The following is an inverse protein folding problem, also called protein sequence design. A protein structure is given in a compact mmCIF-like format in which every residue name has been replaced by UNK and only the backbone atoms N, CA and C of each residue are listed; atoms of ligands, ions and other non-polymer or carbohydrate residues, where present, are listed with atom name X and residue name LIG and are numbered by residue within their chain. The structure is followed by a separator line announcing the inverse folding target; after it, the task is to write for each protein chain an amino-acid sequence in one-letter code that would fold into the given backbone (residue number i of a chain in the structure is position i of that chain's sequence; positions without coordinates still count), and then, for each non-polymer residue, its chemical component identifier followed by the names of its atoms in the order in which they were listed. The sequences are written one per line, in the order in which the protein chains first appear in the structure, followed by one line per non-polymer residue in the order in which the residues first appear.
data_IF_732616382523
#
_entry.id   IF_732616382523
#
_cell.length_a   1.000
_cell.length_b   1.000
_cell.length_c   1.000
_cell.angle_alpha   90.00
_cell.angle_beta   90.00
_cell.angle_gamma   90.00
#
_symmetry.space_group_name_H-M   'P 1'
#
loop_
_entity.id
_entity.type
_entity.pdbx_description
1 polymer ?
#
# COMPACT_ATOMS: atom_id res chain seq x y z
N UNK A 1 -2.70 66.02 -17.26
CA UNK A 1 -3.97 65.83 -17.73
C UNK A 1 -4.66 65.17 -16.50
N UNK A 2 -5.72 65.78 -15.58
CA UNK A 2 -6.41 65.75 -13.95
C UNK A 2 -7.73 65.46 -14.52
N UNK A 3 -8.40 64.25 -14.47
CA UNK A 3 -9.85 64.11 -13.89
C UNK A 3 -9.94 63.00 -13.36
N UNK A 4 -10.94 62.68 -12.11
CA UNK A 4 -11.48 63.46 -11.40
C UNK A 4 -12.38 62.46 -10.43
N UNK A 5 -12.51 62.64 -9.21
CA UNK A 5 -13.28 62.46 -7.71
C UNK A 5 -15.14 61.63 -7.97
N UNK A 6 -15.18 60.63 -7.86
CA UNK A 6 -16.21 60.13 -7.36
C UNK A 6 -18.02 60.42 -6.78
N UNK A 7 -19.27 60.69 -7.33
CA UNK A 7 -19.68 59.92 -5.79
C UNK A 7 -20.36 58.52 -5.50
N UNK A 8 -21.06 57.66 -4.49
CA UNK A 8 -21.87 56.55 -4.28
C UNK A 8 -23.14 56.63 -3.91
N UNK A 9 -23.81 55.78 -4.06
CA UNK A 9 -25.41 55.30 -3.35
C UNK A 9 -24.76 53.89 -3.40
N UNK A 10 -24.98 53.35 -1.72
CA UNK A 10 -26.05 52.41 -0.77
C UNK A 10 -26.54 50.90 -1.47
N UNK A 11 -26.53 50.74 -0.04
CA UNK A 11 -27.44 49.71 0.33
C UNK A 11 -26.40 48.19 0.66
N UNK A 12 -26.67 47.92 1.84
CA UNK A 12 -27.50 47.87 3.29
C UNK A 12 -27.06 46.60 4.06
N UNK A 13 -27.07 46.81 5.65
CA UNK A 13 -26.00 46.11 6.58
C UNK A 13 -27.34 44.47 6.76
N UNK A 14 -27.10 43.51 7.20
CA UNK A 14 -28.03 42.41 7.79
C UNK A 14 -26.68 41.41 8.59
N UNK A 15 -26.06 41.99 9.56
CA UNK A 15 -25.54 41.29 10.82
C UNK A 15 -26.79 40.44 11.03
N UNK A 16 -26.67 38.67 11.48
CA UNK A 16 -27.38 38.19 11.99
C UNK A 16 -26.74 37.14 13.33
N UNK A 17 -26.45 37.55 14.47
CA UNK A 17 -26.27 36.93 15.42
C UNK A 17 -27.05 35.46 16.24
N UNK A 18 -27.02 34.65 15.62
CA UNK A 18 -27.66 33.49 16.73
C UNK A 18 -26.60 32.56 18.14
N UNK A 19 -26.77 33.34 19.02
CA UNK A 19 -26.12 32.90 20.30
C UNK A 19 -27.58 31.62 20.76
N UNK A 20 -27.20 30.71 20.84
CA UNK A 20 -27.74 29.01 20.90
C UNK A 20 -27.05 28.61 22.44
N UNK A 21 -26.97 28.46 23.69
CA UNK A 21 -26.76 28.12 24.81
C UNK A 21 -26.58 26.25 25.02
N UNK A 22 -25.07 25.99 25.08
CA UNK A 22 -24.79 24.68 25.80
C UNK A 22 -25.26 24.41 26.92
N UNK A 23 -26.54 23.93 27.27
CA UNK A 23 -27.12 22.78 28.18
C UNK A 23 -26.49 21.87 28.62
N UNK A 24 -25.33 21.33 29.26
CA UNK A 24 -24.96 20.29 29.26
C UNK A 24 -25.84 18.85 30.00
N UNK A 25 -25.35 17.76 29.23
CA UNK A 25 -26.43 16.93 29.66
C UNK A 25 -25.30 15.18 29.50
N UNK A 26 -24.53 15.23 30.63
CA UNK A 26 -23.91 14.01 31.10
C UNK A 26 -24.81 12.33 30.85
N UNK A 27 -24.37 11.92 30.20
CA UNK A 27 -24.66 9.86 30.26
C UNK A 27 -23.68 9.24 30.87
N UNK A 28 -24.67 8.65 31.40
CA UNK A 28 -24.68 7.61 32.31
C UNK A 28 -23.15 6.61 31.42
N UNK A 29 -22.10 6.17 31.98
CA UNK A 29 -21.59 4.67 32.28
C UNK A 29 -22.56 4.08 32.53
N UNK A 30 -22.70 2.87 31.52
CA UNK A 30 -23.34 1.23 32.34
C UNK A 30 -24.12 1.22 31.50
N UNK A 31 -24.02 0.54 29.95
CA UNK A 31 -24.83 -0.67 29.59
C UNK A 31 -24.18 -0.86 28.26
N UNK A 32 -23.59 -2.14 28.38
CA UNK A 32 -23.11 -3.12 26.94
C UNK A 32 -23.62 -2.67 25.93
N UNK A 33 -22.97 -2.44 24.76
CA UNK A 33 -23.36 -1.75 23.87
C UNK A 33 -24.76 -3.02 23.14
N UNK A 34 -25.23 -2.86 22.80
CA UNK A 34 -26.34 -3.51 22.26
C UNK A 34 -25.60 -3.41 20.72
N UNK A 35 -25.25 -5.02 19.98
CA UNK A 35 -25.23 -4.37 18.53
C UNK A 35 -26.70 -4.52 17.81
N UNK A 36 -26.00 -3.22 16.71
CA UNK A 36 -27.43 -2.95 16.30
C UNK A 36 -27.92 -3.77 15.43
N UNK A 37 -29.19 -3.81 14.94
CA UNK A 37 -30.04 -4.53 14.31
C UNK A 37 -29.92 -3.96 12.70
N UNK A 38 -29.59 -4.71 11.72
CA UNK A 38 -28.75 -4.42 10.71
C UNK A 38 -29.67 -5.09 9.28
N UNK A 39 -30.54 -4.33 8.71
CA UNK A 39 -30.69 -4.49 7.53
C UNK A 39 -30.61 -2.66 6.37
N UNK A 40 -30.40 -2.55 5.40
CA UNK A 40 -30.04 -3.12 4.06
C UNK A 40 -30.36 -2.07 3.26
N UNK A 41 -29.26 -1.50 2.87
CA UNK A 41 -29.08 -0.60 1.11
C UNK A 41 -27.30 -0.59 0.58
N UNK A 42 -26.85 -1.13 1.01
CA UNK A 42 -25.15 -2.07 0.89
C UNK A 42 -24.48 -1.07 0.09
N UNK A 43 -23.16 -1.14 0.27
CA UNK A 43 -22.81 -2.60 0.61
C UNK A 43 -21.84 -2.96 1.96
N UNK A 44 -22.54 -4.03 2.57
CA UNK A 44 -21.98 -4.82 3.86
C UNK A 44 -20.77 -5.59 3.75
N UNK A 45 -19.81 -5.07 3.80
CA UNK A 45 -17.97 -5.88 3.64
C UNK A 45 -18.27 -6.64 3.80
N UNK A 46 -17.33 -7.98 4.05
CA UNK A 46 -17.39 -9.19 4.35
C UNK A 46 -16.65 -9.15 5.85
N UNK A 47 -17.31 -9.48 6.84
CA UNK A 47 -16.50 -10.17 8.88
C UNK A 47 -15.68 -11.20 8.54
N UNK A 48 -14.60 -10.59 8.81
CA UNK A 48 -13.49 -11.51 9.76
C UNK A 48 -13.53 -11.93 10.66
N UNK A 49 -13.52 -12.88 11.36
CA UNK A 49 -13.65 -13.40 13.03
C UNK A 49 -11.99 -14.03 12.72
N UNK A 50 -11.09 -13.64 13.81
CA UNK A 50 -10.18 -14.39 14.38
C UNK A 50 -10.40 -14.67 15.55
N UNK A 51 -10.24 -15.88 16.02
CA UNK A 51 -10.49 -16.80 17.26
C UNK A 51 -9.12 -17.19 17.44
N UNK A 52 -8.38 -16.72 18.32
CA UNK A 52 -7.35 -17.34 19.19
C UNK A 52 -7.36 -18.12 20.05
N UNK A 53 -6.55 -19.32 20.41
CA UNK A 53 -6.79 -20.71 21.30
C UNK A 53 -6.61 -19.91 22.48
N UNK A 54 -7.72 -19.97 23.41
CA UNK A 54 -7.86 -19.81 24.70
C UNK A 54 -8.19 -17.65 24.72
N UNK A 55 -7.85 -17.48 23.69
CA UNK A 55 -8.11 -15.75 23.59
C UNK A 55 -6.69 -15.35 24.13
N UNK A 56 -5.91 -15.84 23.65
CA UNK A 56 -4.77 -15.48 23.47
C UNK A 56 -4.26 -13.97 23.04
N UNK A 57 -3.45 -13.18 23.38
CA UNK A 57 -2.94 -11.89 23.04
C UNK A 57 -2.13 -12.15 21.65
N UNK A 58 -2.33 -11.14 20.35
CA UNK A 58 -1.43 -11.01 19.84
C UNK A 58 -0.27 -10.18 19.77
N UNK A 59 0.65 -10.36 20.84
CA UNK A 59 1.57 -9.30 21.15
C UNK A 59 3.16 -9.32 20.54
N UNK A 60 3.21 -9.96 19.61
CA UNK A 60 4.73 -10.64 18.92
C UNK A 60 4.44 -10.37 17.51
N UNK A 61 5.42 -9.48 16.26
CA UNK A 61 5.85 -9.59 14.84
C UNK A 61 6.65 -10.95 14.66
N UNK A 62 6.92 -11.42 15.59
CA UNK A 62 8.33 -12.42 15.40
C UNK A 62 6.80 -13.80 15.81
N UNK A 63 6.35 -14.08 16.81
CA UNK A 63 5.68 -14.93 17.37
C UNK A 63 4.62 -15.54 17.01
N UNK A 64 4.12 -16.89 15.80
CA UNK A 64 2.70 -17.43 15.77
C UNK A 64 2.03 -17.50 16.93
N UNK A 65 0.56 -17.20 16.94
CA UNK A 65 -0.47 -17.93 18.18
C UNK A 65 -1.16 -18.93 17.07
N UNK A 66 -1.82 -20.21 17.30
CA UNK A 66 -2.85 -20.43 16.81
C UNK A 66 -4.02 -19.73 17.04
N UNK A 67 -5.26 -20.20 15.98
CA UNK A 67 -6.25 -19.43 15.71
C UNK A 67 -7.08 -20.16 14.71
N UNK A 68 -8.41 -19.88 14.88
CA UNK A 68 -9.61 -19.90 13.83
C UNK A 68 -9.92 -18.94 12.95
N UNK A 69 -9.74 -18.75 11.82
CA UNK A 69 -10.30 -17.72 10.95
C UNK A 69 -11.46 -18.41 10.46
N UNK A 70 -12.61 -17.17 10.38
CA UNK A 70 -13.91 -17.52 9.99
C UNK A 70 -14.26 -16.53 9.30
N UNK A 71 -14.95 -16.29 7.71
CA UNK A 71 -15.13 -15.24 7.18
C UNK A 71 -16.79 -15.82 6.70
N UNK A 72 -17.59 -14.38 6.74
CA UNK A 72 -18.89 -14.42 5.92
C UNK A 72 -18.32 -13.58 4.99
N UNK A 73 -18.58 -14.24 3.98
CA UNK A 73 -18.66 -13.30 2.44
C UNK A 73 -20.00 -12.71 1.85
N UNK A 74 -21.00 -12.87 3.09
CA UNK A 74 -22.14 -12.42 2.82
C UNK A 74 -23.07 -12.36 1.77
N UNK A 75 -22.90 -13.55 0.82
CA UNK A 75 -23.92 -14.14 -0.44
C UNK A 75 -22.42 -13.42 -1.65
N UNK A 76 -22.39 -12.10 -1.52
CA UNK A 76 -21.00 -11.99 -2.56
C UNK A 76 -19.60 -12.76 -2.79
N UNK A 77 -19.11 -13.40 -1.61
CA UNK A 77 -17.94 -14.23 -1.85
C UNK A 77 -18.62 -15.28 -0.97
N UNK A 78 -17.86 -16.63 -0.90
CA UNK A 78 -18.16 -17.55 -0.62
C UNK A 78 -17.39 -17.55 0.76
N UNK A 79 -18.36 -17.85 1.72
CA UNK A 79 -17.88 -18.34 3.36
C UNK A 79 -16.45 -18.87 4.10
N UNK A 80 -15.81 -19.02 4.47
CA UNK A 80 -14.58 -19.83 4.63
C UNK A 80 -15.00 -19.98 6.42
N UNK A 81 -14.33 -21.63 6.91
CA UNK A 81 -13.40 -21.01 7.86
C UNK A 81 -12.41 -22.08 8.46
N UNK A 82 -11.55 -22.00 8.82
CA UNK A 82 -10.49 -22.71 8.68
C UNK A 82 -9.49 -22.48 10.13
N UNK A 83 -8.52 -23.72 10.41
CA UNK A 83 -7.27 -23.18 11.30
C UNK A 83 -6.55 -22.50 11.11
N UNK A 84 -5.81 -21.50 11.13
CA UNK A 84 -4.75 -20.79 11.21
C UNK A 84 -3.53 -20.98 11.94
N UNK A 85 -2.64 -19.69 11.93
CA UNK A 85 -1.28 -18.96 12.78
C UNK A 85 -1.62 -17.78 12.28
N UNK A 86 -1.73 -16.84 12.90
CA UNK A 86 -1.87 -15.67 13.47
C UNK A 86 -0.25 -14.88 14.05
N UNK A 87 -0.15 -13.57 13.73
CA UNK A 87 1.33 -12.95 14.57
C UNK A 87 1.00 -11.24 13.78
N UNK A 88 1.18 -10.52 15.17
CA UNK A 88 1.86 -8.98 14.18
C UNK A 88 2.93 -8.92 13.03
N UNK A 89 2.39 -7.94 12.89
CA UNK A 89 3.16 -7.83 11.32
C UNK A 89 3.53 -5.94 11.50
N UNK A 90 4.54 -5.23 10.45
CA UNK A 90 4.87 -4.35 10.39
C UNK A 90 6.01 -3.63 11.58
N UNK A 91 6.49 -3.04 10.24
CA UNK A 91 8.13 -1.98 11.41
C UNK A 91 7.38 -1.05 12.46
N UNK A 92 7.42 0.33 11.98
CA UNK A 92 6.68 1.28 12.62
C UNK A 92 5.27 1.38 13.32
N UNK A 93 4.13 0.45 11.96
CA UNK A 93 2.51 0.29 11.92
C UNK A 93 2.49 -0.78 13.01
N UNK A 94 3.34 -1.55 13.95
CA UNK A 94 2.72 -2.10 15.01
C UNK A 94 2.72 -1.48 16.20
N UNK A 95 3.74 -0.33 16.35
CA UNK A 95 3.26 0.74 17.46
C UNK A 95 2.24 1.21 17.46
N UNK A 96 1.50 1.44 16.75
CA UNK A 96 0.37 2.14 16.57
C UNK A 96 -0.74 1.31 17.90
N UNK A 97 -1.74 1.95 17.90
CA UNK A 97 -3.00 1.21 19.17
C UNK A 97 -3.87 0.45 17.90
N UNK A 98 -3.80 0.91 16.66
CA UNK A 98 -5.02 -0.25 15.47
C UNK A 98 -3.92 -1.55 15.38
N UNK A 99 -3.62 -2.59 15.66
CA UNK A 99 -2.61 -3.73 15.19
C UNK A 99 -3.03 -3.97 13.41
N UNK A 100 -1.57 -3.85 12.78
CA UNK A 100 -1.91 -4.87 11.72
C UNK A 100 -1.44 -6.47 11.67
N UNK A 101 -1.74 -7.02 11.22
CA UNK A 101 -1.58 -8.77 11.02
C UNK A 101 -1.39 -9.62 10.09
N UNK A 102 -0.62 -10.60 10.23
CA UNK A 102 -0.06 -11.80 9.21
C UNK A 102 -0.73 -13.20 9.28
N UNK A 103 -1.70 -13.97 8.96
CA UNK A 103 -2.34 -14.97 9.02
C UNK A 103 -1.58 -15.88 8.31
N UNK A 104 -1.35 -17.13 8.40
CA UNK A 104 -1.27 -18.60 8.05
C UNK A 104 -2.36 -19.46 8.19
N UNK A 105 -3.19 -19.76 7.04
CA UNK A 105 -4.17 -20.85 7.29
C UNK A 105 -3.27 -22.11 7.11
N UNK A 106 -4.07 -23.11 7.49
CA UNK A 106 -3.29 -24.54 7.56
C UNK A 106 -3.26 -25.13 5.58
N UNK A 107 -4.45 -24.61 5.06
CA UNK A 107 -4.48 -25.55 3.69
C UNK A 107 -4.31 -23.87 2.80
N UNK A 108 -4.34 -24.23 1.36
CA UNK A 108 -4.42 -23.11 0.24
C UNK A 108 -5.64 -23.27 0.42
N UNK A 109 -6.01 -21.90 0.67
CA UNK A 109 -7.35 -21.18 0.09
C UNK A 109 -7.48 -20.11 -0.55
N UNK A 110 -8.32 -19.76 -1.49
CA UNK A 110 -9.20 -18.39 -1.88
C UNK A 110 -9.57 -17.86 -0.99
N UNK A 111 -9.70 -16.67 -0.46
CA UNK A 111 -10.23 -15.59 0.22
C UNK A 111 -10.75 -14.54 -0.29
N UNK A 112 -12.46 -14.21 -0.20
CA UNK A 112 -13.15 -13.42 -1.48
C UNK A 112 -12.37 -13.09 -2.76
N UNK A 113 -12.86 -14.20 -3.54
CA UNK A 113 -12.13 -14.51 -4.93
C UNK A 113 -10.95 -14.14 -5.07
N UNK A 114 -9.81 -13.81 -4.26
CA UNK A 114 -8.40 -14.16 -4.28
C UNK A 114 -8.34 -15.54 -4.70
N UNK A 115 -6.78 -15.56 -5.93
CA UNK A 115 -6.28 -17.53 -5.83
C UNK A 115 -5.43 -18.13 -4.37
N UNK A 116 -5.90 -18.87 -4.37
CA UNK A 116 -5.47 -19.59 -3.45
C UNK A 116 -4.07 -19.42 -2.95
N UNK A 117 -3.91 -19.59 -1.76
CA UNK A 117 -2.49 -19.54 -1.05
C UNK A 117 -2.71 -19.63 0.72
N UNK A 118 -1.58 -19.80 1.24
CA UNK A 118 -1.93 -20.04 2.83
C UNK A 118 -1.73 -18.59 3.79
N UNK A 119 -0.60 -17.89 2.71
CA UNK A 119 -0.11 -16.36 3.75
C UNK A 119 -1.08 -15.34 3.49
N UNK A 120 -1.54 -14.91 4.16
CA UNK A 120 -2.47 -14.10 4.31
C UNK A 120 -2.05 -12.38 5.09
N UNK A 121 -2.42 -11.23 4.30
CA UNK A 121 -2.07 -9.81 5.40
C UNK A 121 -3.45 -9.25 5.75
N UNK A 122 -3.14 -8.64 6.44
CA UNK A 122 -4.32 -7.41 7.13
C UNK A 122 -3.51 -6.05 7.54
N UNK A 123 -4.09 -5.06 6.84
CA UNK A 123 -3.44 -3.69 6.42
C UNK A 123 -4.41 -3.33 7.48
N UNK A 124 -4.14 -2.90 8.58
CA UNK A 124 -4.90 -1.70 9.70
C UNK A 124 -4.65 -0.46 9.11
N UNK A 125 -4.40 0.00 8.16
CA UNK A 125 -4.40 1.51 7.34
C UNK A 125 -4.16 2.57 8.02
N UNK A 126 -3.79 2.67 9.82
CA UNK A 126 -4.21 3.36 11.10
C UNK A 126 -3.96 4.44 10.97
N UNK A 127 -3.12 5.13 9.83
CA UNK A 127 -2.35 6.57 9.47
C UNK A 127 -3.27 7.15 8.22
N UNK A 128 -4.33 6.12 7.54
CA UNK A 128 -4.95 6.37 6.85
C UNK A 128 -5.78 6.44 7.40
N UNK A 129 -6.56 7.63 7.32
CA UNK A 129 -8.13 7.58 7.85
C UNK A 129 -9.16 7.32 6.91
N UNK A 130 -8.90 7.62 5.18
CA UNK A 130 -9.56 7.39 4.42
C UNK A 130 -9.90 5.45 3.92
N UNK A 131 -8.67 4.95 4.64
CA UNK A 131 -8.83 3.21 4.29
C UNK A 131 -8.50 2.93 2.71
N UNK A 132 -8.31 4.24 1.78
CA UNK A 132 -8.22 4.10 0.26
C UNK A 132 -7.22 4.03 0.03
N UNK A 133 -6.08 4.50 0.27
CA UNK A 133 -4.95 5.02 -0.66
C UNK A 133 -3.85 3.69 -0.85
N UNK A 134 -3.95 2.88 -0.10
CA UNK A 134 -3.76 1.17 -0.66
C UNK A 134 -4.24 0.78 -1.54
N UNK A 135 -5.74 0.83 -1.31
CA UNK A 135 -6.83 0.09 -2.23
C UNK A 135 -6.62 0.68 -3.92
N UNK A 136 -6.49 2.27 -3.88
CA UNK A 136 -6.54 3.15 -5.09
C UNK A 136 -5.31 2.61 -5.65
N UNK A 137 -3.95 2.53 -5.14
CA UNK A 137 -2.53 2.68 -5.66
C UNK A 137 -2.61 0.90 -6.19
N UNK A 138 -3.24 -0.23 -5.30
CA UNK A 138 -3.13 -1.30 -6.05
C UNK A 138 -4.31 -1.47 -7.83
N UNK A 139 -5.31 -0.99 -7.50
CA UNK A 139 -6.14 -0.45 -8.36
C UNK A 139 -5.15 0.09 -9.67
N UNK A 140 -4.50 1.24 -9.45
CA UNK A 140 -3.68 1.82 -10.27
C UNK A 140 -2.39 1.20 -10.82
N UNK A 141 -2.35 -0.22 -10.21
CA UNK A 141 -1.23 -0.79 -10.65
C UNK A 141 -1.87 -1.94 -11.93
N UNK A 142 -2.84 -2.12 -11.07
CA UNK A 142 -3.57 -3.45 -12.00
C UNK A 142 -4.52 -2.67 -13.37
N UNK A 143 -4.66 -1.61 -13.08
CA UNK A 143 -5.56 -0.69 -14.17
C UNK A 143 -3.51 -0.22 -15.44
N UNK A 144 -2.52 -0.50 -14.95
CA UNK A 144 -1.62 -0.36 -15.26
C UNK A 144 -0.86 -1.92 -16.00
N UNK A 145 -1.51 -3.11 -15.67
CA UNK A 145 -1.19 -4.09 -15.83
C UNK A 145 0.57 -4.58 -15.45
N UNK A 146 0.61 -4.00 -14.01
CA UNK A 146 1.82 -4.38 -13.47
C UNK A 146 1.75 -5.45 -12.97
N UNK A 147 2.91 -6.31 -13.02
CA UNK A 147 2.75 -7.95 -12.84
C UNK A 147 2.42 -7.92 -11.15
N UNK A 148 1.81 -8.83 -10.97
CA UNK A 148 1.95 -9.78 -9.60
C UNK A 148 1.41 -8.36 -8.34
N UNK A 149 0.60 -7.19 -9.20
CA UNK A 149 0.03 -6.23 -8.11
C UNK A 149 -0.95 -6.60 -7.61
N UNK A 150 -1.16 -6.95 -6.24
CA UNK A 150 -2.38 -7.54 -5.33
C UNK A 150 -3.11 -6.74 -5.27
N UNK A 151 -4.75 -7.78 -4.77
CA UNK A 151 -5.82 -6.90 -4.85
C UNK A 151 -5.46 -6.43 -2.94
N UNK A 152 -6.62 -5.77 -2.51
CA UNK A 152 -7.51 -5.17 -1.70
C UNK A 152 -8.39 -5.20 -1.61
N UNK A 153 -8.70 -6.13 -0.51
CA UNK A 153 -10.43 -6.31 -0.34
C UNK A 153 -10.66 -5.69 0.88
N UNK A 154 -12.01 -5.03 1.41
CA UNK A 154 -12.18 -3.96 3.08
C UNK A 154 -12.84 -5.29 3.51
N UNK A 155 -12.31 -5.79 4.63
CA UNK A 155 -12.68 -6.38 5.73
C UNK A 155 -13.46 -5.58 6.97
N UNK A 156 -14.60 -5.96 7.64
CA UNK A 156 -14.48 -5.99 9.13
C UNK A 156 -14.10 -6.69 10.07
N UNK A 157 -13.02 -6.38 10.73
CA UNK A 157 -12.10 -7.71 11.67
C UNK A 157 -12.91 -7.60 13.11
N UNK A 158 -13.22 -9.14 13.62
CA UNK A 158 -13.36 -9.49 14.77
C UNK A 158 -12.11 -9.87 15.51
N UNK A 159 -11.36 -9.80 16.56
CA UNK A 159 -10.21 -10.55 17.30
C UNK A 159 -11.22 -10.69 18.61
N UNK A 160 -10.77 -12.38 18.63
CA UNK A 160 -11.38 -12.90 20.11
C UNK A 160 -13.19 -12.72 20.40
N UNK A 161 -14.31 -11.89 19.62
CA UNK A 161 -15.07 -11.75 19.69
C UNK A 161 -15.26 -10.08 19.77
N UNK A 162 -14.76 -9.41 20.07
CA UNK A 162 -14.15 -8.41 19.87
C UNK A 162 -14.01 -7.04 18.18
N UNK A 163 -15.12 -6.44 18.26
CA UNK A 163 -14.36 -5.82 16.78
C UNK A 163 -13.32 -4.93 16.91
N UNK A 164 -12.13 -4.66 15.82
CA UNK A 164 -10.88 -4.55 15.64
C UNK A 164 -11.07 -3.39 14.52
N UNK A 165 -12.39 -3.14 13.82
CA UNK A 165 -12.48 -1.85 12.43
C UNK A 165 -12.39 -2.70 11.36
N UNK A 166 -12.09 -2.06 10.94
CA UNK A 166 -11.60 -1.81 8.93
C UNK A 166 -10.57 -2.11 9.21
N UNK A 167 -10.35 -3.57 8.24
CA UNK A 167 -9.05 -3.39 7.98
C UNK A 167 -9.02 -4.32 5.82
N UNK A 168 -7.83 -3.77 5.55
CA UNK A 168 -7.52 -4.33 3.97
C UNK A 168 -7.00 -5.73 4.06
N UNK A 169 -7.67 -6.77 3.72
CA UNK A 169 -7.49 -8.50 3.51
C UNK A 169 -6.38 -8.25 1.64
N UNK A 170 -5.32 -8.64 1.78
CA UNK A 170 -4.36 -8.74 0.81
C UNK A 170 -3.35 -9.79 1.12
N UNK A 171 -3.04 -10.36 -0.40
CA UNK A 171 -2.36 -11.41 -0.29
C UNK A 171 -0.89 -10.95 0.23
N UNK A 172 -0.32 -11.79 0.71
CA UNK A 172 1.51 -11.54 1.58
C UNK A 172 2.54 -11.78 -0.08
N UNK A 173 3.45 -10.73 -0.15
CA UNK A 173 4.28 -10.79 -0.73
C UNK A 173 5.54 -12.03 -0.97
N UNK A 174 5.42 -12.90 -1.61
CA UNK A 174 6.22 -13.84 -1.47
C UNK A 174 6.07 -14.70 -2.72
N UNK A 175 7.38 -15.38 -3.34
CA UNK A 175 7.60 -15.99 -4.73
C UNK A 175 6.92 -17.61 -4.22
N UNK A 176 5.30 -17.68 -5.23
CA UNK A 176 4.78 -18.69 -5.40
C UNK A 176 3.91 -18.73 -6.25
N UNK A 177 3.09 -19.56 -7.21
CA UNK A 177 2.61 -19.42 -8.31
C UNK A 177 1.60 -18.15 -8.22
N UNK A 178 0.78 -18.49 -7.60
CA UNK A 178 -0.45 -17.11 -7.19
C UNK A 178 -0.09 -16.09 -6.56
N UNK A 179 1.46 -15.62 -6.89
CA UNK A 179 1.60 -14.52 -6.15
C UNK A 179 3.07 -13.94 -7.01
N UNK A 180 4.23 -13.72 -6.28
CA UNK A 180 5.36 -13.11 -7.41
C UNK A 180 5.61 -14.33 -8.10
N UNK A 181 5.16 -14.86 -8.91
CA UNK A 181 5.52 -15.79 -10.07
C UNK A 181 7.38 -16.28 -10.92
N UNK A 182 8.11 -15.93 -10.31
CA UNK A 182 9.36 -15.94 -10.78
C UNK A 182 10.34 -17.61 -10.70
N UNK A 183 9.75 -18.50 -10.49
CA UNK A 183 10.03 -19.79 -10.21
C UNK A 183 10.85 -19.58 -9.13
N UNK A 184 11.34 -20.87 -9.13
CA UNK A 184 11.67 -21.74 -7.74
C UNK A 184 13.42 -21.19 -7.86
N UNK A 185 13.87 -20.78 -9.15
CA UNK A 185 15.55 -20.32 -9.45
C UNK A 185 15.42 -18.97 -9.57
N UNK A 186 13.96 -18.21 -9.41
CA UNK A 186 13.98 -16.46 -9.71
C UNK A 186 14.77 -16.01 -7.81
N UNK A 187 14.24 -14.66 -8.47
CA UNK A 187 15.03 -13.57 -7.26
C UNK A 187 14.23 -12.85 -7.18
N UNK A 188 13.94 -12.26 -5.60
CA UNK A 188 12.86 -11.30 -5.64
C UNK A 188 13.43 -10.67 -4.37
N UNK A 189 13.87 -9.12 -4.61
CA UNK A 189 14.38 -8.47 -3.44
C UNK A 189 13.59 -7.74 -2.98
N UNK A 190 13.79 -6.52 -2.00
CA UNK A 190 13.05 -5.20 -1.45
C UNK A 190 14.31 -4.03 -1.13
N UNK A 191 14.07 -2.96 -1.73
CA UNK A 191 15.26 -2.20 -1.35
C UNK A 191 14.29 -1.38 -0.12
N UNK A 192 14.74 -1.40 0.72
CA UNK A 192 14.19 -1.19 2.38
C UNK A 192 15.10 -0.28 3.31
N UNK A 193 14.70 0.46 3.62
CA UNK A 193 16.18 1.52 4.54
C UNK A 193 15.96 0.88 5.84
N UNK A 194 15.08 0.11 6.63
CA UNK A 194 14.63 -0.62 7.64
C UNK A 194 16.09 -1.32 7.79
N UNK A 195 16.56 -1.80 6.51
CA UNK A 195 17.46 -2.79 6.66
C UNK A 195 18.17 -3.88 7.66
N UNK A 196 16.56 -4.04 7.73
CA UNK A 196 16.18 -5.07 9.30
C UNK A 196 16.12 -6.79 9.10
N UNK A 197 16.43 -6.99 7.89
CA UNK A 197 15.99 -8.66 7.37
C UNK A 197 17.41 -9.16 7.86
N UNK A 198 17.83 -10.95 7.29
CA UNK A 198 19.27 -11.32 7.70
C UNK A 198 19.79 -11.08 6.77
N UNK A 199 19.61 -10.96 5.87
CA UNK A 199 19.62 -11.33 3.81
C UNK A 199 20.00 -10.24 3.37
N UNK A 200 21.15 -9.30 3.45
CA UNK A 200 21.09 -7.86 2.62
C UNK A 200 21.67 -7.45 2.71
N UNK A 201 22.30 -6.37 1.62
CA UNK A 201 23.85 -5.86 0.99
C UNK A 201 23.22 -4.54 0.78
N UNK A 202 24.07 -3.47 0.94
CA UNK A 202 24.28 -2.21 0.68
C UNK A 202 24.95 -2.31 -1.36
N UNK A 203 24.19 -1.91 -2.12
CA UNK A 203 24.90 -2.25 -3.32
C UNK A 203 26.16 -1.14 -4.04
N UNK A 204 27.08 -1.53 -4.57
CA UNK A 204 28.74 -0.73 -5.01
C UNK A 204 28.10 0.91 -5.46
N UNK A 205 27.16 0.79 -6.22
CA UNK A 205 27.08 2.16 -7.35
C UNK A 205 26.39 3.24 -6.66
N UNK A 206 24.90 2.80 -5.89
CA UNK A 206 24.52 4.11 -5.48
C UNK A 206 24.20 3.16 -3.89
N UNK A 207 24.47 2.57 -3.20
CA UNK A 207 24.65 2.38 -1.83
C UNK A 207 23.17 2.17 -1.53
N UNK A 208 22.39 1.37 -2.25
CA UNK A 208 20.66 1.25 -1.95
C UNK A 208 20.74 0.14 -1.24
N UNK A 209 19.60 -0.20 -0.41
CA UNK A 209 19.50 -1.23 1.10
C UNK A 209 18.75 -2.42 0.32
N UNK A 210 19.64 -3.37 -0.49
CA UNK A 210 19.18 -4.38 -0.75
C UNK A 210 18.74 -5.39 0.47
N UNK A 211 17.64 -5.43 0.45
CA UNK A 211 17.03 -7.03 1.04
C UNK A 211 16.41 -8.22 0.54
N UNK A 212 17.12 -9.57 0.63
CA UNK A 212 16.79 -10.72 -0.16
C UNK A 212 15.77 -11.89 0.38
N UNK A 213 14.34 -11.29 -0.01
CA UNK A 213 13.04 -11.96 0.15
C UNK A 213 12.73 -13.39 -0.54
N UNK A 214 13.43 -13.84 -1.92
CA UNK A 214 13.87 -15.16 -2.25
C UNK A 214 15.05 -15.36 -3.33
N UNK A 215 16.08 -16.47 -3.22
CA UNK A 215 15.62 -17.68 -2.48
C UNK A 215 15.57 -17.00 -0.91
N UNK A 216 15.15 -18.41 0.16
CA UNK A 216 15.49 -18.18 1.36
C UNK A 216 16.81 -18.70 1.50
N UNK A 217 17.70 -17.50 2.23
CA UNK A 217 18.88 -18.24 2.53
C UNK A 217 19.00 -19.00 3.90
N UNK A 218 19.95 -19.25 3.97
CA UNK A 218 20.24 -20.15 5.08
C UNK A 218 22.26 -19.54 5.36
N UNK A 219 22.81 -19.16 4.03
CA UNK A 219 24.14 -18.90 4.87
C UNK A 219 24.47 -17.73 3.91
N UNK A 220 25.42 -16.94 4.18
CA UNK A 220 26.34 -15.90 3.77
C UNK A 220 26.70 -16.52 2.35
N UNK A 221 26.97 -17.74 2.22
CA UNK A 221 27.22 -17.52 0.50
C UNK A 221 26.49 -17.67 -0.36
N UNK A 222 25.25 -17.88 0.04
CA UNK A 222 24.10 -18.03 -1.51
C UNK A 222 23.55 -16.95 -1.25
N UNK A 223 24.27 -15.33 -0.38
CA UNK A 223 23.93 -14.25 -0.67
C UNK A 223 24.82 -13.85 -1.88
N UNK A 224 25.94 -14.04 -1.64
CA UNK A 224 26.94 -13.75 -2.78
C UNK A 224 27.05 -13.70 -4.21
N UNK A 225 26.14 -14.70 -5.47
CA UNK A 225 25.45 -14.34 -6.48
C UNK A 225 24.73 -13.93 -6.25
N UNK A 226 23.13 -13.62 -5.58
CA UNK A 226 22.51 -12.21 -6.04
C UNK A 226 23.12 -11.18 -5.52
N UNK A 227 24.11 -10.92 -4.91
CA UNK A 227 24.71 -9.68 -5.14
C UNK A 227 25.18 -9.11 -6.26
N UNK A 228 26.55 -10.10 -6.56
CA UNK A 228 26.88 -10.16 -8.09
C UNK A 228 25.82 -9.43 -9.41
N UNK A 229 24.73 -10.51 -9.25
CA UNK A 229 23.99 -10.34 -10.02
C UNK A 229 22.99 -9.24 -10.13
N UNK A 230 23.02 -8.45 -9.10
CA UNK A 230 21.86 -6.84 -8.49
C UNK A 230 23.52 -5.93 -9.19
N UNK A 231 24.25 -6.32 -8.52
CA UNK A 231 25.48 -4.96 -8.52
C UNK A 231 26.18 -5.23 -10.46
N UNK A 232 25.61 -6.60 -11.31
CA UNK A 232 25.91 -6.38 -12.48
C UNK A 232 24.75 -5.18 -13.25
N UNK A 233 23.58 -5.53 -13.12
CA UNK A 233 22.92 -4.30 -13.49
C UNK A 233 23.03 -3.42 -13.33
N UNK A 234 23.38 -2.94 -11.67
CA UNK A 234 23.58 -1.87 -11.27
C UNK A 234 25.13 -1.14 -11.68
N UNK A 235 26.05 -1.90 -12.13
CA UNK A 235 27.36 -1.40 -12.63
C UNK A 235 26.84 -0.48 -13.96
N UNK A 236 25.85 -1.26 -15.05
CA UNK A 236 25.30 -0.64 -16.43
C UNK A 236 24.97 0.45 -15.82
N UNK A 237 24.32 1.02 -15.52
CA UNK A 237 23.11 2.07 -14.85
C UNK A 237 24.36 3.08 -14.31
N UNK A 238 25.62 2.73 -13.76
CA UNK A 238 26.33 3.49 -13.38
C UNK A 238 27.48 4.04 -14.11
N UNK A 239 27.32 3.55 -14.96
CA UNK A 239 28.52 3.97 -16.63
C UNK A 239 28.61 5.22 -16.78
N UNK A 240 29.81 6.29 -17.25
CA UNK A 240 29.26 7.20 -18.06
C UNK A 240 28.69 7.45 -19.30
N UNK A 241 29.29 6.09 -20.04
CA UNK A 241 28.40 6.02 -21.44
C UNK A 241 26.56 5.39 -21.36
N UNK A 242 25.98 5.06 -19.77
CA UNK A 242 24.55 4.99 -20.42
C UNK A 242 23.80 6.07 -20.88
N UNK A 243 22.50 5.54 -21.89
CA UNK A 243 21.74 4.05 -21.49
C UNK A 243 22.46 3.38 -22.59
N UNK A 244 23.94 3.71 -23.04
CA UNK A 244 24.15 3.46 -24.45
C UNK A 244 25.32 2.00 -24.38
N UNK A 245 24.80 1.12 -23.35
CA UNK A 245 25.56 0.52 -22.64
C UNK A 245 24.55 -1.21 -22.49
N UNK A 246 23.76 -1.35 -23.21
CA UNK A 246 23.58 -2.83 -23.24
C UNK A 246 22.51 -2.82 -22.00
N UNK A 247 22.14 -2.30 -21.13
CA UNK A 247 21.55 -2.18 -19.98
C UNK A 247 19.61 -2.77 -20.27
N UNK A 248 19.07 -2.80 -21.46
CA UNK A 248 18.14 -3.32 -21.76
C UNK A 248 18.29 -5.03 -21.94
N UNK A 249 19.53 -5.33 -22.00
CA UNK A 249 19.50 -7.26 -21.80
C UNK A 249 19.29 -7.27 -20.07
N UNK A 250 19.50 -5.94 -19.06
CA UNK A 250 19.28 -6.39 -17.98
C UNK A 250 17.87 -5.93 -16.98
N UNK A 251 17.25 -5.23 -17.83
CA UNK A 251 15.81 -4.48 -17.27
C UNK A 251 15.25 -4.72 -17.97
N UNK A 252 13.86 -5.01 -17.20
CA UNK A 252 12.25 -4.99 -18.30
C UNK A 252 11.94 -3.58 -18.43
N UNK A 253 12.08 -2.70 -19.57
CA UNK A 253 11.85 -1.39 -19.60
C UNK A 253 9.86 -1.15 -19.69
N UNK A 254 9.34 -1.75 -19.60
CA UNK A 254 7.90 -1.70 -19.39
C UNK A 254 7.33 -1.65 -18.35
N UNK A 255 8.15 -2.93 -17.74
CA UNK A 255 7.79 -2.63 -16.26
C UNK A 255 8.65 -1.76 -15.14
N UNK A 256 9.24 -0.92 -15.67
CA UNK A 256 9.87 0.18 -15.10
C UNK A 256 9.18 1.34 -15.39
N UNK A 257 8.54 1.28 -16.25
CA UNK A 257 7.72 2.38 -17.20
C UNK A 257 6.62 2.63 -16.32
N UNK A 258 5.63 0.84 -15.65
CA UNK A 258 4.36 0.39 -15.42
C UNK A 258 5.11 1.17 -14.18
N UNK A 259 6.11 0.77 -13.17
CA UNK A 259 6.46 1.14 -12.06
C UNK A 259 6.22 2.96 -11.53
N UNK A 260 7.01 3.62 -12.55
CA UNK A 260 6.94 5.15 -12.18
C UNK A 260 5.65 5.60 -12.44
N UNK A 261 4.75 5.02 -13.82
CA UNK A 261 3.41 5.55 -13.47
C UNK A 261 2.50 5.47 -12.40
N UNK A 262 2.63 4.23 -11.70
CA UNK A 262 1.56 3.91 -10.29
C UNK A 262 2.60 5.22 -9.52
N UNK A 263 3.76 4.90 -9.34
CA UNK A 263 4.39 6.18 -8.18
C UNK A 263 3.75 7.25 -8.70
N UNK A 264 4.03 8.04 -10.04
CA UNK A 264 3.40 9.28 -10.46
C UNK A 264 2.19 9.92 -10.45
N UNK A 265 1.50 8.94 -10.20
CA UNK A 265 0.05 8.72 -10.37
C UNK A 265 -0.14 8.97 -8.81
N UNK A 266 -0.13 8.39 -8.58
CA UNK A 266 -0.27 8.17 -6.32
C UNK A 266 0.69 9.47 -6.15
N UNK A 267 1.61 10.53 -6.17
CA UNK A 267 2.42 11.01 -5.82
C UNK A 267 3.09 10.17 -4.84
N UNK A 268 3.65 8.76 -4.78
CA UNK A 268 4.73 8.29 -3.90
C UNK A 268 6.36 8.32 -4.24
N UNK A 269 6.90 9.16 -3.16
CA UNK A 269 7.94 9.93 -3.32
C UNK A 269 9.14 9.00 -2.61
N UNK A 270 8.48 7.22 -2.19
CA UNK A 270 9.61 6.89 -1.92
C UNK A 270 10.61 6.22 -2.28
N UNK A 271 10.70 6.26 -3.67
CA UNK A 271 11.51 5.68 -4.79
C UNK A 271 13.06 6.67 -4.48
N UNK A 272 12.97 7.76 -3.94
CA UNK A 272 14.10 8.77 -3.00
C UNK A 272 14.71 8.08 -1.96
N UNK A 273 14.16 7.09 -1.36
CA UNK A 273 14.82 6.91 0.13
C UNK A 273 14.24 5.22 0.45
N UNK A 274 14.56 4.26 -0.88
CA UNK A 274 13.35 3.05 -1.10
C UNK A 274 13.22 2.52 0.07
N UNK A 275 11.87 2.36 0.54
CA UNK A 275 10.53 1.26 1.53
C UNK A 275 9.96 0.97 0.74
N UNK A 276 9.57 -0.02 1.06
CA UNK A 276 8.61 -1.44 0.18
C UNK A 276 8.54 -1.33 -1.25
N UNK A 277 10.36 -0.78 -1.81
CA UNK A 277 10.57 -1.43 -2.94
C UNK A 277 10.76 -2.50 -3.93
N UNK A 278 10.27 -3.15 -4.27
CA UNK A 278 10.46 -4.45 -5.07
C UNK A 278 10.90 -4.84 -6.34
N UNK A 279 11.79 -5.24 -6.33
CA UNK A 279 12.42 -6.26 -7.84
C UNK A 279 12.36 -7.64 -7.64
N UNK A 280 12.31 -7.88 -9.11
CA UNK A 280 12.32 -9.86 -9.00
C UNK A 280 12.89 -9.68 -10.85
N UNK A 281 12.92 -11.08 -10.36
CA UNK A 281 13.28 -11.43 -11.97
C UNK A 281 12.94 -13.22 -11.93
N UNK A 282 13.03 -13.30 -13.25
CA UNK A 282 13.54 -15.10 -13.21
C UNK A 282 14.63 -15.42 -13.58
N UNK A 283 14.83 -16.60 -13.20
CA UNK A 283 16.89 -17.70 -13.37
C UNK A 283 17.22 -16.54 -15.06
N UNK A 284 16.81 -16.33 -15.55
CA UNK A 284 17.21 -16.19 -17.06
C UNK A 284 16.69 -15.03 -17.39
N UNK A 285 15.23 -14.29 -17.28
CA UNK A 285 14.71 -13.19 -16.81
C UNK A 285 15.78 -11.82 -16.53
N UNK A 286 15.01 -11.03 -17.20
CA UNK A 286 15.49 -9.19 -16.51
C UNK A 286 15.05 -8.90 -15.49
N UNK A 287 15.66 -7.53 -14.52
CA UNK A 287 15.35 -7.32 -13.16
C UNK A 287 13.71 -6.16 -13.65
N UNK A 288 12.48 -6.81 -13.38
CA UNK A 288 11.61 -5.97 -13.55
C UNK A 288 11.50 -5.01 -12.15
N UNK A 289 10.77 -4.13 -12.25
CA UNK A 289 9.86 -3.44 -10.92
C UNK A 289 8.55 -4.27 -10.30
N UNK A 290 8.82 -4.24 -9.32
CA UNK A 290 7.38 -4.04 -8.59
C UNK A 290 7.55 -5.75 -7.89
N UNK A 291 6.40 -6.46 -7.07
CA UNK A 291 5.46 -5.63 -7.03
C UNK A 291 5.29 -4.60 -6.49
N UNK A 292 4.28 -3.39 -6.35
CA UNK A 292 3.93 -2.46 -5.97
C UNK A 292 3.31 -2.82 -4.14
N UNK A 293 3.72 -1.89 -3.37
CA UNK A 293 3.28 -2.36 -1.83
C UNK A 293 3.28 -1.18 -1.32
N UNK A 294 2.54 -1.00 -0.25
CA UNK A 294 2.87 0.05 1.06
C UNK A 294 2.85 1.65 0.33
N UNK A 295 1.84 1.97 0.09
CA UNK A 295 1.69 3.69 -0.36
C UNK A 295 0.82 4.11 1.03
N UNK A 296 0.94 4.30 1.99
CA UNK A 296 0.62 5.04 3.24
C UNK A 296 1.34 6.15 3.12
N UNK A 297 2.71 5.75 2.63
CA UNK A 297 4.04 7.42 2.63
C UNK A 297 3.40 8.30 1.16
N UNK A 298 1.95 7.40 0.38
CA UNK A 298 2.38 8.11 -0.98
C UNK A 298 1.51 9.82 -0.31
N UNK A 299 0.93 10.03 -2.00
CA UNK A 299 -0.63 10.83 -1.72
C UNK A 299 0.17 12.82 -1.09
N UNK A 300 1.34 12.95 -1.67
CA UNK A 300 2.09 14.30 -1.08
C UNK A 300 1.85 13.99 0.10
N UNK A 301 1.96 12.89 0.95
CA UNK A 301 2.47 12.42 2.52
C UNK A 301 3.67 13.90 3.11
N UNK A 302 2.98 14.54 3.81
CA UNK A 302 4.26 15.35 4.69
C UNK A 302 4.44 15.19 6.12
N UNK A 303 4.71 13.75 6.60
CA UNK A 303 5.31 13.29 7.96
C UNK A 303 4.43 13.73 8.95
N UNK A 304 3.56 14.66 9.24
CA UNK A 304 2.36 15.41 9.72
C UNK A 304 1.31 14.64 9.93
N UNK A 305 0.90 13.58 9.10
CA UNK A 305 0.02 12.97 8.63
C UNK A 305 -1.25 13.65 7.99
N UNK A 306 -0.38 14.29 7.42
CA UNK A 306 -1.52 15.10 5.99
C UNK A 306 -0.95 14.47 4.99
N UNK A 307 -2.06 14.38 4.24
CA UNK A 307 -1.91 14.12 2.62
C UNK A 307 -2.34 15.06 1.53
N UNK A 308 -2.48 15.44 0.25
CA UNK A 308 -2.52 15.46 -0.56
C UNK A 308 -2.73 17.17 -0.59
N UNK A 309 -1.64 17.73 0.37
CA UNK A 309 -0.48 18.99 0.83
C UNK A 309 -0.31 19.60 -0.59
N UNK A 310 0.54 19.05 -1.37
CA UNK A 310 0.97 19.57 -2.61
C UNK A 310 0.51 18.99 -3.91
N UNK A 311 0.73 19.04 -5.32
CA UNK A 311 0.42 18.38 -6.20
C UNK A 311 1.68 18.69 -7.30
N UNK A 312 1.98 19.51 -6.99
CA UNK A 312 3.55 20.26 -8.22
C UNK A 312 4.69 20.24 -7.77
N UNK A 313 5.22 19.12 -7.20
CA UNK A 313 6.55 19.27 -6.26
C UNK A 313 7.03 18.16 -7.43
N UNK A 314 8.30 17.52 -7.67
CA UNK A 314 9.03 16.81 -8.58
C UNK A 314 8.49 15.32 -7.64
N UNK A 315 8.59 13.90 -8.47
CA UNK A 315 8.57 12.55 -7.90
C UNK A 315 9.83 12.52 -7.08
N UNK A 316 10.96 12.77 -7.94
CA UNK A 316 12.54 12.45 -7.45
C UNK A 316 12.80 13.95 -7.21
N UNK A 317 13.90 13.67 -5.85
CA UNK A 317 13.95 14.71 -4.97
C UNK A 317 15.36 15.55 -5.50
N UNK A 318 15.62 16.72 -5.04
CA UNK A 318 16.82 17.62 -5.13
C UNK A 318 17.10 18.46 -4.02
N UNK A 319 18.10 18.35 -3.39
CA UNK A 319 19.64 17.38 -3.19
C UNK A 319 19.25 15.92 -3.80
N UNK A 320 19.82 15.06 -4.60
CA UNK A 320 19.66 13.77 -4.73
C UNK A 320 20.27 12.84 -3.72
N UNK A 321 19.23 11.72 -3.58
CA UNK A 321 19.66 10.78 -2.66
C UNK A 321 19.96 9.73 -3.25
N UNK A 322 20.32 8.54 -2.67
CA UNK A 322 21.00 7.27 -3.60
C UNK A 322 19.86 6.68 -4.17
N UNK A 323 19.00 6.55 -3.75
CA UNK A 323 17.44 6.32 -4.86
C UNK A 323 17.06 7.01 -5.93
N UNK A 324 17.12 8.54 -5.92
CA UNK A 324 17.38 9.53 -6.65
C UNK A 324 18.11 9.12 -7.98
N UNK A 325 19.19 9.28 -7.23
CA UNK A 325 20.34 8.70 -8.57
C UNK A 325 19.84 7.30 -9.33
N UNK A 326 19.58 6.76 -8.60
CA UNK A 326 19.63 5.02 -9.49
C UNK A 326 18.43 5.57 -10.29
N UNK A 327 17.35 5.85 -9.82
CA UNK A 327 15.88 5.90 -10.66
C UNK A 327 15.83 6.93 -11.69
N UNK A 328 16.44 8.26 -11.29
CA UNK A 328 16.91 8.83 -12.30
C UNK A 328 17.45 8.68 -13.36
N UNK A 329 18.33 7.39 -13.52
CA UNK A 329 18.82 6.66 -14.90
C UNK A 329 17.65 6.22 -15.63
N UNK A 330 17.38 5.34 -14.37
CA UNK A 330 16.36 4.36 -14.84
C UNK A 330 15.34 4.85 -15.72
N UNK A 331 14.99 6.48 -15.39
CA UNK A 331 13.74 6.93 -15.67
C UNK A 331 14.12 7.40 -17.25
N UNK A 332 15.68 7.81 -17.11
CA UNK A 332 16.31 9.00 -18.38
C UNK A 332 16.43 7.77 -19.44
N UNK A 333 15.99 6.20 -19.11
CA UNK A 333 16.29 5.23 -20.79
C UNK A 333 14.98 5.95 -21.51
N UNK A 334 15.60 5.64 -23.18
CA UNK A 334 14.85 6.17 -24.12
C UNK A 334 13.79 5.02 -24.12
N UNK A 335 13.57 3.82 -23.88
CA UNK A 335 12.68 2.51 -24.29
C UNK A 335 12.10 2.46 -23.17
N UNK A 336 12.25 3.20 -21.83
CA UNK A 336 11.05 3.67 -20.68
C UNK A 336 10.56 4.81 -20.42
N UNK A 337 11.06 6.14 -21.58
CA UNK A 337 10.44 7.26 -21.61
C UNK A 337 9.48 6.62 -22.71
N UNK A 338 9.65 6.28 -24.02
CA UNK A 338 9.00 5.73 -24.59
C UNK A 338 7.62 5.09 -23.97
N UNK A 339 7.97 3.99 -23.65
CA UNK A 339 6.88 2.66 -22.91
C UNK A 339 5.82 4.46 -22.04
N UNK A 340 6.79 5.02 -21.03
CA UNK A 340 5.94 5.23 -20.04
C UNK A 340 4.98 6.80 -21.17
N UNK A 341 5.27 7.17 -21.92
CA UNK A 341 4.73 8.45 -22.77
C UNK A 341 3.45 7.46 -23.37
N UNK A 342 3.93 6.28 -24.08
CA UNK A 342 2.96 5.74 -24.67
C UNK A 342 1.34 4.97 -23.61
N UNK A 343 1.86 4.39 -22.72
CA UNK A 343 1.55 4.01 -21.30
C UNK A 343 0.21 5.37 -20.97
N UNK A 344 1.06 6.49 -20.82
CA UNK A 344 0.38 7.20 -19.49
C UNK A 344 -0.81 7.92 -21.31
N UNK A 345 -0.77 8.07 -22.25
CA UNK A 345 -1.48 8.33 -23.17
C UNK A 345 -2.96 7.58 -23.73
N UNK A 346 -2.38 6.20 -23.32
CA UNK A 346 -3.47 5.19 -23.01
C UNK A 346 -4.38 5.07 -21.68
N UNK A 347 -3.23 5.24 -21.09
CA UNK A 347 -4.17 5.53 -19.61
C UNK A 347 -4.96 6.52 -19.16
N UNK A 348 -4.79 7.97 -18.98
CA UNK A 348 -5.04 8.99 -19.28
C UNK A 348 -6.77 8.90 -20.06
N UNK A 349 -6.84 8.51 -21.58
CA UNK A 349 -8.08 8.54 -22.15
C UNK A 349 -8.83 6.98 -21.73
N UNK A 350 -8.15 6.13 -21.06
CA UNK A 350 -9.14 4.73 -21.07
C UNK A 350 -9.02 4.38 -19.63
N UNK A 351 -8.13 4.90 -18.89
CA UNK A 351 -7.84 4.05 -17.33
C UNK A 351 -8.32 5.08 -16.31
N UNK A 352 -8.16 5.92 -16.67
CA UNK A 352 -8.53 7.38 -15.52
C UNK A 352 -9.81 7.42 -15.29
N UNK A 353 -10.77 7.28 -16.39
CA UNK A 353 -12.04 7.04 -15.91
C UNK A 353 -12.87 6.10 -15.30
N UNK A 354 -11.77 5.28 -15.68
CA UNK A 354 -12.30 3.78 -14.64
C UNK A 354 -11.19 3.83 -12.94
N UNK A 355 -10.41 4.28 -13.20
CA UNK A 355 -10.05 4.76 -11.58
C UNK A 355 -10.33 5.69 -10.98
N UNK A 356 -11.24 6.69 -11.31
CA UNK A 356 -12.16 7.51 -10.61
C UNK A 356 -13.28 7.22 -10.44
N UNK A 357 -14.13 6.14 -11.38
CA UNK A 357 -14.86 5.27 -10.76
C UNK A 357 -15.04 4.71 -10.09
N UNK A 358 -13.76 3.99 -9.52
CA UNK A 358 -13.40 3.07 -8.67
C UNK A 358 -12.89 3.48 -7.27
N UNK A 359 -12.50 4.84 -7.16
CA UNK A 359 -12.40 5.88 -6.27
C UNK A 359 -13.89 6.16 -5.32
N UNK A 360 -14.64 6.58 -6.30
CA UNK A 360 -15.78 6.73 -5.98
C UNK A 360 -16.74 5.46 -5.52
N UNK A 361 -17.21 4.09 -5.97
CA UNK A 361 -17.54 3.16 -5.78
C UNK A 361 -16.70 2.48 -4.56
N UNK A 362 -15.17 2.76 -4.13
CA UNK A 362 -14.93 1.95 -3.19
C UNK A 362 -15.02 3.45 -1.96
N UNK A 363 -15.00 4.21 -2.13
CA UNK A 363 -15.57 5.34 -0.86
C UNK A 363 -16.46 4.94 -0.09
N UNK A 364 -17.88 4.77 -1.39
CA UNK A 364 -19.10 4.35 -0.50
C UNK A 364 -19.26 2.88 -0.04
N UNK A 365 -18.60 1.96 -0.87
CA UNK A 365 -18.24 0.53 -0.14
C UNK A 365 -18.15 0.49 1.09
N UNK A 366 -17.33 1.37 1.64
CA UNK A 366 -16.44 1.40 2.98
C UNK A 366 -17.27 2.39 4.00
N UNK A 367 -18.32 3.64 3.72
CA UNK A 367 -18.36 4.42 3.96
C UNK A 367 -18.80 4.27 6.17
N UNK A 368 -19.76 3.21 6.17
CA UNK A 368 -20.19 2.74 6.99
C UNK A 368 -19.26 2.15 8.39
N UNK A 369 -18.50 1.38 7.13
CA UNK A 369 -17.34 0.64 7.92
C UNK A 369 -15.81 1.59 8.67
N UNK A 370 -15.91 2.95 7.77
CA UNK A 370 -15.05 3.82 8.19
C UNK A 370 -15.35 4.20 9.50
N UNK A 371 -16.79 4.96 9.09
CA UNK A 371 -17.32 5.41 10.65
C UNK A 371 -17.35 4.39 11.80
N UNK A 372 -17.47 3.35 11.70
CA UNK A 372 -17.53 2.31 13.07
C UNK A 372 -15.93 2.43 13.44
N UNK A 373 -14.98 2.45 12.50
CA UNK A 373 -13.47 2.34 12.79
C UNK A 373 -12.82 3.80 13.39
N UNK A 374 -13.64 4.72 12.96
CA UNK A 374 -13.33 5.91 13.20
C UNK A 374 -13.63 6.02 14.66
N UNK A 375 -14.99 5.63 15.35
CA UNK A 375 -15.45 5.65 16.06
C UNK A 375 -14.88 4.77 17.56
N UNK A 376 -14.18 3.62 17.15
CA UNK A 376 -13.59 2.54 17.91
C UNK A 376 -12.43 3.14 17.88
N UNK A 377 -11.17 3.63 17.45
CA UNK A 377 -10.14 3.91 17.22
C UNK A 377 -9.51 5.68 17.15
N UNK A 378 -10.25 6.25 17.39
CA UNK A 378 -10.18 8.37 17.71
C UNK A 378 -9.36 8.27 16.24
N UNK A 379 -8.77 7.85 15.33
CA UNK A 379 -8.20 8.08 14.11
C UNK A 379 -8.42 9.82 13.63
N UNK A 380 -7.97 10.65 14.41
CA UNK A 380 -7.79 12.11 13.67
C UNK A 380 -8.70 12.61 12.79
N UNK A 381 -9.18 13.57 12.97
CA UNK A 381 -10.28 14.19 12.19
C UNK A 381 -9.41 14.82 11.04
N UNK A 382 -9.28 14.19 9.48
CA UNK A 382 -8.57 14.82 8.61
C UNK A 382 -9.05 16.10 8.51
N UNK A 383 -7.54 16.23 8.71
CA UNK A 383 -7.46 17.86 8.23
C UNK A 383 -6.66 17.84 6.83
N UNK A 384 -7.66 17.84 5.61
CA UNK A 384 -7.53 18.21 4.44
C UNK A 384 -7.11 19.31 4.29
#
# INVERSE_FOLDING_TARGET
MTYSVAPRWMFLAYALVLLISFSGCKKKADELVVTPDIPKDKPFLPRLDIATTGNAPINSTDTYVTATISIDGLGIFDNYKGSAQIRGRGNSTWSFPKKPYKFKLDENKGLLGMAAEKDWVLLANYLDGTHMLNAVAMKTGQLLNLPFTNHIEPVEVYLNGQYQGLYMLTEQIEVKKNRVNVGNEGVLVQLEQYYDEPWKFRSAAYRLPVMVMHPELTNAEELVPIKAQFEQMETLVARSDFPNNNVLDFIDAESVADYFLANMLTDNRELNHPKSTFMHKTKTGKWSMGPIWDFDWAYAFEKTQRHFSTFDQPMLWSPASDGTRFFSQLMAVPAVKTAMKQKWADFKTQKLPELQAYVDDYALKIEDARARDYQKWETREFRF
#
